data_IF_497544626015
#
_entry.id   IF_497544626015
#
_cell.length_a   1.000
_cell.length_b   1.000
_cell.length_c   1.000
_cell.angle_alpha   90.00
_cell.angle_beta   90.00
_cell.angle_gamma   90.00
#
_symmetry.space_group_name_H-M   'P 1'
#
loop_
_entity.id
_entity.type
_entity.pdbx_description
1 polymer ?
#
# COMPACT_ATOMS: atom_id res chain seq x y z
N UNK A 1 -15.61 -34.34 7.58
CA UNK A 1 -16.22 -33.19 8.11
C UNK A 1 -15.42 -32.64 9.26
N UNK A 2 -14.76 -31.70 8.72
CA UNK A 2 -13.36 -31.37 9.90
C UNK A 2 -14.26 -29.61 10.39
N UNK A 3 -14.58 -30.25 12.32
CA UNK A 3 -14.93 -28.75 12.59
C UNK A 3 -13.97 -28.40 13.56
N UNK A 4 -13.80 -26.65 13.38
CA UNK A 4 -12.59 -25.82 14.05
C UNK A 4 -13.84 -24.55 15.05
N UNK A 5 -12.64 -23.98 15.91
CA UNK A 5 -13.51 -22.54 16.04
C UNK A 5 -13.78 -21.30 15.52
N UNK A 6 -12.72 -21.18 14.57
CA UNK A 6 -12.73 -20.64 12.92
C UNK A 6 -11.98 -20.88 11.86
N UNK A 7 -12.70 -21.19 10.96
CA UNK A 7 -12.27 -20.93 9.71
C UNK A 7 -11.57 -19.55 9.27
N UNK A 8 -10.50 -19.14 8.45
CA UNK A 8 -9.86 -18.33 7.58
C UNK A 8 -9.56 -18.19 6.62
N UNK A 9 -10.02 -17.61 5.41
CA UNK A 9 -10.26 -17.86 3.98
C UNK A 9 -9.30 -16.60 3.30
N UNK A 10 -7.87 -16.85 3.26
CA UNK A 10 -6.91 -16.10 2.35
C UNK A 10 -5.51 -15.93 3.83
N UNK A 11 -4.83 -16.02 3.84
CA UNK A 11 -3.34 -16.17 4.25
C UNK A 11 -2.34 -14.82 4.07
N UNK A 12 -3.02 -13.93 3.66
CA UNK A 12 -2.70 -12.27 3.13
C UNK A 12 -2.67 -12.15 4.95
N UNK A 13 -1.81 -10.68 5.16
CA UNK A 13 -1.55 -10.42 7.07
C UNK A 13 -2.31 -10.32 7.81
N UNK A 14 -3.46 -10.06 7.18
CA UNK A 14 -4.57 -10.35 8.67
C UNK A 14 -5.23 -11.51 8.79
N UNK A 15 -4.86 -12.61 7.72
CA UNK A 15 -5.33 -13.96 7.86
C UNK A 15 -3.84 -14.60 8.64
N UNK A 16 -3.08 -14.64 8.16
CA UNK A 16 -2.44 -15.72 8.98
C UNK A 16 -1.53 -14.63 10.30
N UNK A 17 -1.93 -13.46 10.52
CA UNK A 17 -1.52 -12.71 11.88
C UNK A 17 -3.38 -13.29 12.84
N UNK A 18 -3.96 -13.30 11.99
CA UNK A 18 -5.40 -13.84 12.77
C UNK A 18 -5.56 -14.70 13.53
N UNK A 19 -4.86 -16.34 12.44
CA UNK A 19 -4.79 -17.97 12.88
C UNK A 19 -3.94 -17.47 14.30
N UNK A 20 -2.70 -17.39 13.50
CA UNK A 20 -1.64 -17.37 14.80
C UNK A 20 -2.30 -17.11 16.00
N UNK A 21 -2.95 -15.23 16.24
CA UNK A 21 -3.47 -15.00 17.37
C UNK A 21 -4.29 -15.58 18.46
N UNK A 22 -5.26 -16.17 17.37
CA UNK A 22 -6.36 -17.24 17.93
C UNK A 22 -5.68 -18.90 18.06
N UNK A 23 -4.96 -19.19 17.63
CA UNK A 23 -4.28 -20.35 18.25
C UNK A 23 -3.44 -20.26 19.35
N UNK A 24 -2.68 -19.09 19.40
CA UNK A 24 -2.54 -18.66 20.71
C UNK A 24 -3.04 -18.18 22.09
N UNK A 25 -4.54 -18.26 21.82
CA UNK A 25 -5.23 -18.03 22.39
C UNK A 25 -6.14 -19.02 23.12
N UNK A 26 -5.78 -20.49 22.55
CA UNK A 26 -6.39 -21.97 22.12
C UNK A 26 -7.49 -22.08 21.52
N UNK A 27 -7.90 -21.65 20.49
CA UNK A 27 -8.86 -21.81 19.25
C UNK A 27 -8.10 -22.80 18.44
N UNK A 28 -9.06 -23.48 17.97
CA UNK A 28 -8.43 -24.19 16.87
C UNK A 28 -8.95 -23.54 15.44
N UNK A 29 -8.25 -23.40 14.80
CA UNK A 29 -8.54 -22.65 13.76
C UNK A 29 -7.68 -23.29 12.12
N UNK A 30 -8.98 -23.39 10.96
CA UNK A 30 -8.65 -23.74 9.43
C UNK A 30 -8.12 -22.66 8.86
N UNK A 31 -6.79 -22.20 8.79
CA UNK A 31 -6.73 -21.33 7.41
C UNK A 31 -6.76 -21.88 5.96
N UNK A 32 -7.42 -21.32 5.02
CA UNK A 32 -7.31 -21.90 3.55
C UNK A 32 -6.72 -20.70 2.88
N UNK A 33 -5.65 -21.37 1.89
CA UNK A 33 -5.47 -20.45 1.25
C UNK A 33 -5.14 -20.99 -0.63
N UNK A 34 -5.32 -19.92 -1.71
CA UNK A 34 -5.79 -20.31 -2.71
C UNK A 34 -4.16 -20.53 -4.09
N UNK A 35 -3.24 -19.62 -2.83
CA UNK A 35 -1.87 -19.30 -3.51
C UNK A 35 -1.06 -19.57 -2.84
N UNK A 36 -0.48 -18.70 -2.60
CA UNK A 36 1.13 -18.60 -1.84
C UNK A 36 0.95 -18.14 -0.52
N UNK A 37 1.31 -18.76 0.91
CA UNK A 37 1.11 -18.00 2.16
C UNK A 37 1.74 -16.29 2.51
N UNK A 38 0.76 -15.93 2.95
CA UNK A 38 1.73 -14.68 3.20
C UNK A 38 0.78 -13.46 2.11
N UNK A 39 -0.29 -14.14 1.11
CA UNK A 39 -1.21 -13.32 0.51
C UNK A 39 -0.17 -12.20 -1.07
N UNK A 40 -1.02 -11.25 -1.60
CA UNK A 40 -0.72 -10.16 -2.37
C UNK A 40 0.79 -9.63 -1.49
N UNK A 41 0.31 -8.64 -0.36
CA UNK A 41 1.89 -7.85 -0.06
C UNK A 41 3.04 -8.82 -0.01
N UNK A 42 3.05 -9.97 0.69
CA UNK A 42 4.20 -10.50 0.56
C UNK A 42 4.96 -10.97 -0.46
N UNK A 43 4.04 -11.73 -1.10
CA UNK A 43 4.47 -11.97 -2.76
C UNK A 43 4.51 -11.79 -4.06
N UNK A 44 3.67 -10.67 -4.36
CA UNK A 44 2.94 -9.23 -4.90
C UNK A 44 3.06 -7.80 -5.13
N UNK A 45 3.32 -7.23 -3.82
CA UNK A 45 3.08 -6.47 -3.45
C UNK A 45 3.69 -5.83 -2.96
N UNK A 46 3.80 -5.42 -1.49
CA UNK A 46 4.69 -4.53 -0.45
C UNK A 46 5.93 -4.77 -0.29
N UNK A 47 6.52 -5.99 -0.10
CA UNK A 47 7.23 -6.80 0.11
C UNK A 47 8.43 -6.48 -1.25
N UNK A 48 8.40 -7.46 -2.29
CA UNK A 48 8.79 -6.84 -3.46
C UNK A 48 8.87 -5.52 -3.76
N UNK A 49 7.95 -4.71 -4.24
CA UNK A 49 8.62 -3.46 -4.05
C UNK A 49 9.50 -2.87 -3.77
N UNK A 50 8.99 -3.00 -2.12
CA UNK A 50 9.84 -2.38 -1.07
C UNK A 50 11.76 -2.73 -1.19
N UNK A 51 11.72 -3.95 -1.54
CA UNK A 51 12.89 -4.29 -2.15
C UNK A 51 13.90 -3.63 -3.66
N UNK A 52 12.51 -3.67 -4.22
CA UNK A 52 12.78 -2.47 -5.93
C UNK A 52 13.29 -0.94 -5.02
N UNK A 53 12.30 -0.78 -4.57
CA UNK A 53 12.25 0.83 -3.73
C UNK A 53 13.71 1.06 -3.10
N UNK A 54 14.79 -0.06 -2.36
CA UNK A 54 15.27 -0.32 -2.28
C UNK A 54 16.97 0.06 -2.76
N UNK A 55 16.33 -0.78 -4.08
CA UNK A 55 17.36 -0.64 -5.04
C UNK A 55 17.71 0.46 -5.86
N UNK A 56 16.65 1.20 -5.85
CA UNK A 56 16.57 2.72 -6.09
C UNK A 56 17.59 3.47 -5.71
N UNK A 57 17.20 3.47 -4.26
CA UNK A 57 17.99 4.87 -3.35
C UNK A 57 19.09 4.34 -3.37
N UNK A 58 19.55 2.86 -3.32
CA UNK A 58 21.18 2.66 -3.61
C UNK A 58 21.63 3.41 -4.93
N UNK A 59 20.67 3.18 -6.12
CA UNK A 59 21.40 4.11 -7.36
C UNK A 59 21.31 5.26 -7.25
N UNK A 60 20.36 5.75 -6.90
CA UNK A 60 20.37 7.16 -6.60
C UNK A 60 21.62 7.90 -5.53
N UNK A 61 21.95 6.98 -4.58
CA UNK A 61 23.38 6.78 -3.38
C UNK A 61 24.39 7.48 -4.62
N UNK A 62 24.52 6.28 -5.56
CA UNK A 62 25.92 6.30 -6.46
C UNK A 62 25.77 7.29 -7.05
N UNK A 63 24.69 7.78 -7.82
CA UNK A 63 25.26 8.67 -8.92
C UNK A 63 25.22 9.83 -8.25
N UNK A 64 25.38 10.51 -6.46
CA UNK A 64 25.30 11.55 -5.99
C UNK A 64 26.36 11.27 -4.88
N UNK A 65 27.05 10.19 -5.41
CA UNK A 65 28.60 9.77 -4.36
C UNK A 65 29.61 10.85 -4.51
N UNK A 66 29.92 11.90 -5.01
CA UNK A 66 30.60 13.21 -5.30
C UNK A 66 30.15 13.87 -4.24
N UNK A 67 28.93 14.25 -3.38
CA UNK A 67 28.61 15.02 -3.10
C UNK A 67 29.00 14.60 -1.41
N UNK A 68 29.29 13.32 -0.97
CA UNK A 68 30.02 12.41 0.23
C UNK A 68 31.60 12.68 -0.33
N UNK A 69 31.99 12.72 -1.62
CA UNK A 69 33.79 13.16 -1.78
C UNK A 69 34.32 11.57 -2.23
N UNK A 70 33.30 10.99 -2.29
CA UNK A 70 33.45 9.45 -3.15
C UNK A 70 33.31 9.62 -4.76
N UNK A 71 34.56 9.67 -5.18
CA UNK A 71 34.76 9.32 -7.21
C UNK A 71 34.57 8.08 -7.16
N UNK A 72 33.60 7.73 -8.47
CA UNK A 72 32.81 6.34 -8.89
C UNK A 72 33.69 6.69 -10.41
N UNK A 73 34.20 5.82 -10.94
CA UNK A 73 34.34 5.16 -12.08
C UNK A 73 33.49 5.00 -13.28
N UNK A 74 32.26 5.26 -13.00
CA UNK A 74 31.26 4.67 -13.03
C UNK A 74 30.45 3.61 -12.28
N UNK A 75 29.26 2.78 -13.14
CA UNK A 75 28.67 1.94 -12.47
C UNK A 75 27.76 1.14 -12.92
N UNK A 76 27.63 -0.18 -13.07
CA UNK A 76 26.47 -1.26 -13.79
C UNK A 76 25.51 -1.63 -13.35
N UNK A 77 24.04 -1.43 -13.84
CA UNK A 77 23.10 -2.04 -12.69
C UNK A 77 22.56 -3.25 -13.40
N UNK A 78 23.09 -4.17 -12.86
CA UNK A 78 22.66 -5.68 -12.94
C UNK A 78 21.22 -6.46 -12.58
N UNK A 79 20.30 -5.79 -13.53
CA UNK A 79 18.51 -6.53 -13.07
C UNK A 79 18.29 -7.69 -13.16
N UNK A 80 19.39 -8.83 -13.12
CA UNK A 80 18.43 -10.22 -12.84
C UNK A 80 19.27 -9.81 -11.33
N UNK A 81 20.26 -10.01 -10.91
CA UNK A 81 20.79 -9.55 -9.32
C UNK A 81 19.86 -9.10 -8.77
N UNK A 82 18.76 -8.16 -9.22
CA UNK A 82 18.10 -7.22 -8.47
C UNK A 82 16.90 -8.03 -8.02
N UNK A 83 16.39 -8.23 -9.04
CA UNK A 83 15.09 -9.53 -9.24
C UNK A 83 15.72 -10.68 -7.91
N UNK A 84 16.42 -11.61 -8.31
CA UNK A 84 17.33 -12.36 -7.52
C UNK A 84 17.15 -12.04 -6.20
N UNK A 85 17.73 -10.97 -6.03
CA UNK A 85 17.23 -10.71 -4.97
C UNK A 85 15.98 -10.24 -3.97
N UNK A 86 15.49 -9.42 -4.48
CA UNK A 86 13.37 -9.46 -4.86
C UNK A 86 13.13 -11.20 -4.33
N UNK A 87 13.53 -11.59 -4.89
CA UNK A 87 13.04 -13.15 -5.41
C UNK A 87 13.25 -13.76 -3.62
N UNK A 88 14.64 -13.74 -3.33
CA UNK A 88 15.48 -14.55 -1.76
C UNK A 88 14.34 -13.58 -0.91
N UNK A 89 14.33 -12.31 -0.51
CA UNK A 89 13.47 -11.38 0.33
C UNK A 89 12.26 -12.27 0.51
N UNK A 90 11.30 -12.60 -0.49
CA UNK A 90 10.01 -12.82 -0.66
C UNK A 90 9.72 -14.18 0.04
N UNK A 91 10.76 -15.03 -0.76
CA UNK A 91 11.22 -16.74 -0.32
C UNK A 91 11.73 -16.87 1.08
N UNK A 92 12.13 -15.88 1.43
CA UNK A 92 12.70 -15.83 3.42
C UNK A 92 11.65 -15.89 3.69
N UNK A 93 10.81 -14.57 3.68
CA UNK A 93 9.44 -14.10 4.53
C UNK A 93 8.09 -15.14 4.34
N UNK A 94 7.98 -15.68 3.35
CA UNK A 94 7.29 -16.82 2.57
C UNK A 94 7.54 -17.49 3.75
N UNK A 95 8.56 -18.26 4.01
CA UNK A 95 9.07 -19.70 4.69
C UNK A 95 8.57 -19.07 6.38
N UNK A 96 9.16 -18.05 6.83
CA UNK A 96 8.78 -17.85 7.96
C UNK A 96 7.27 -17.63 8.16
N UNK A 97 6.50 -17.53 7.21
CA UNK A 97 4.93 -16.99 7.80
C UNK A 97 4.47 -18.61 7.30
N UNK A 98 5.13 -19.67 6.81
CA UNK A 98 4.71 -21.42 6.50
C UNK A 98 5.02 -21.79 7.76
N UNK A 99 6.60 -21.79 8.63
CA UNK A 99 6.58 -21.88 10.07
C UNK A 99 5.95 -21.86 10.55
N UNK A 100 4.88 -20.39 10.60
CA UNK A 100 4.08 -20.00 11.70
C UNK A 100 2.48 -20.62 11.53
N UNK A 101 2.09 -20.79 10.39
CA UNK A 101 1.07 -22.17 10.33
C UNK A 101 1.79 -23.39 10.11
N UNK A 102 2.87 -23.77 11.13
CA UNK A 102 2.85 -25.00 11.95
C UNK A 102 2.85 -24.88 13.64
N UNK A 103 1.98 -23.75 13.95
CA UNK A 103 1.73 -23.40 15.59
C UNK A 103 0.91 -24.81 15.44
N UNK A 104 0.84 -24.96 16.75
CA UNK A 104 -0.27 -26.24 17.58
C UNK A 104 -1.28 -25.34 17.48
N UNK A 105 -2.62 -26.11 16.76
CA UNK A 105 -4.03 -25.87 16.83
C UNK A 105 -4.38 -24.82 15.12
N UNK A 106 -3.67 -24.54 14.28
CA UNK A 106 -3.33 -24.25 12.95
C UNK A 106 -3.19 -25.53 11.86
N UNK A 107 -4.77 -25.35 11.20
CA UNK A 107 -4.83 -26.36 9.96
C UNK A 107 -4.35 -25.52 9.02
N UNK A 108 -3.16 -25.62 7.96
CA UNK A 108 -3.40 -24.59 6.61
C UNK A 108 -3.86 -25.88 5.66
N UNK A 109 -4.95 -25.36 5.06
CA UNK A 109 -5.75 -26.28 3.60
C UNK A 109 -4.87 -24.85 2.62
N UNK A 110 -4.51 -26.21 1.34
CA UNK A 110 -4.23 -25.40 0.25
C UNK A 110 -5.11 -25.78 -0.68
N UNK A 111 -6.08 -24.52 -1.60
CA UNK A 111 -7.05 -25.30 -2.42
C UNK A 111 -7.85 -23.47 -2.40
N UNK A 112 -8.89 -23.41 -3.45
CA UNK A 112 -9.99 -22.13 -3.32
C UNK A 112 -11.13 -22.89 -2.79
N UNK A 113 -11.37 -21.68 -1.46
CA UNK A 113 -12.40 -22.00 -0.78
C UNK A 113 -13.96 -21.53 -1.32
N UNK A 114 -15.03 -21.69 -1.15
CA UNK A 114 -16.13 -21.26 -1.16
C UNK A 114 -17.30 -21.91 -0.73
N UNK A 115 -18.57 -20.99 -0.22
CA UNK A 115 -19.48 -20.89 0.95
C UNK A 115 -20.42 -22.37 0.15
N UNK A 116 -20.88 -23.13 1.33
CA UNK A 116 -22.10 -24.24 0.71
C UNK A 116 -23.10 -23.69 1.29
N UNK A 117 -22.92 -22.92 2.41
CA UNK A 117 -23.87 -22.58 3.54
C UNK A 117 -22.99 -21.44 4.37
N UNK A 118 -24.50 -21.08 5.22
CA UNK A 118 -23.42 -20.28 6.41
C UNK A 118 -22.73 -20.32 7.31
N UNK A 119 -22.54 -21.89 7.21
CA UNK A 119 -21.49 -22.79 8.51
C UNK A 119 -20.58 -23.64 7.72
N UNK A 120 -20.41 -23.69 6.45
CA UNK A 120 -19.85 -25.01 5.21
C UNK A 120 -18.73 -24.20 4.51
N UNK A 121 -17.58 -24.33 4.15
CA UNK A 121 -16.90 -23.48 3.34
C UNK A 121 -16.07 -25.19 2.86
N UNK A 122 -16.13 -25.37 1.17
CA UNK A 122 -15.56 -26.35 0.57
C UNK A 122 -14.35 -25.51 0.23
N UNK A 123 -13.56 -26.69 0.16
CA UNK A 123 -12.08 -26.91 -0.74
C UNK A 123 -12.17 -28.32 -1.64
N UNK A 124 -12.47 -28.39 -3.13
CA UNK A 124 -12.17 -29.27 -3.72
C UNK A 124 -13.50 -30.15 -3.40
N UNK A 125 -13.26 -31.48 -2.92
CA UNK A 125 -13.94 -31.94 -2.75
C UNK A 125 -14.68 -32.43 -0.82
N UNK A 126 -14.01 -31.51 -0.23
CA UNK A 126 -13.72 -31.43 1.52
C UNK A 126 -14.47 -30.62 1.98
N UNK A 127 -15.28 -30.72 2.98
CA UNK A 127 -16.08 -29.66 4.05
C UNK A 127 -15.34 -29.57 5.00
N UNK A 128 -15.50 -28.28 5.47
CA UNK A 128 -14.97 -27.78 6.84
C UNK A 128 -15.75 -27.15 7.28
N UNK A 129 -16.25 -27.11 8.72
CA UNK A 129 -17.15 -26.12 9.59
C UNK A 129 -16.39 -26.02 10.41
N UNK A 130 -16.90 -24.21 10.94
CA UNK A 130 -16.67 -23.97 11.97
C UNK A 130 -17.87 -22.92 12.92
N UNK A 131 -17.67 -22.71 14.11
CA UNK A 131 -18.46 -21.89 14.73
C UNK A 131 -18.26 -20.08 14.16
N UNK A 132 -17.50 -19.67 13.52
CA UNK A 132 -17.25 -18.52 13.44
C UNK A 132 -15.98 -18.89 11.95
N UNK A 133 -16.61 -17.55 11.06
CA UNK A 133 -15.79 -17.24 9.61
C UNK A 133 -15.46 -16.33 9.22
N UNK A 134 -13.65 -16.13 9.06
CA UNK A 134 -13.61 -14.96 8.50
C UNK A 134 -13.12 -14.91 7.46
N UNK A 135 -13.97 -13.71 6.74
CA UNK A 135 -13.41 -13.74 5.05
C UNK A 135 -11.93 -12.93 4.83
N UNK A 136 -10.70 -13.16 4.57
CA UNK A 136 -9.64 -12.12 4.42
C UNK A 136 -8.61 -12.90 2.99
N UNK A 137 -9.70 -12.62 1.62
CA UNK A 137 -9.46 -12.77 0.57
C UNK A 137 -8.61 -11.84 0.24
N UNK A 138 -9.22 -10.54 0.66
CA UNK A 138 -7.91 -9.52 -0.10
C UNK A 138 -8.70 -8.77 -1.54
N UNK A 139 -7.89 -8.35 -2.19
CA UNK A 139 -7.97 -7.54 -3.45
C UNK A 139 -6.74 -7.70 -4.58
N UNK A 140 -7.69 -7.89 -6.11
CA UNK A 140 -6.89 -7.38 -7.02
C UNK A 140 -6.69 -6.26 -8.48
N UNK A 141 -5.47 -6.35 -8.66
CA UNK A 141 -5.74 -5.01 -9.64
C UNK A 141 -6.80 -4.84 -10.19
N UNK A 142 -7.44 -3.38 -10.30
CA UNK A 142 -8.46 -3.74 -10.88
C UNK A 142 -7.92 -2.55 -12.58
N UNK A 143 -8.59 -3.72 -13.55
CA UNK A 143 -8.36 -3.13 -15.03
C UNK A 143 -9.36 -1.94 -15.33
N UNK A 144 -9.15 -0.81 -16.21
CA UNK A 144 -10.67 -0.20 -16.49
C UNK A 144 -10.88 -0.47 -17.57
N UNK A 145 -12.25 -0.38 -18.10
CA UNK A 145 -12.43 -0.62 -19.56
C UNK A 145 -12.41 0.37 -20.44
N UNK A 146 -10.86 0.34 -20.37
CA UNK A 146 -9.86 1.13 -21.83
C UNK A 146 -10.15 -0.18 -23.02
N UNK A 147 -9.92 0.05 -24.10
CA UNK A 147 -9.60 -0.59 -25.70
C UNK A 147 -8.07 -0.60 -25.52
N UNK A 148 -7.77 -1.82 -25.27
CA UNK A 148 -6.24 -2.07 -25.72
C UNK A 148 -5.56 -2.65 -24.36
N UNK A 149 -6.58 -2.95 -23.37
CA UNK A 149 -5.86 -3.36 -21.77
C UNK A 149 -5.66 -4.38 -21.86
N UNK A 150 -5.76 -5.43 -22.56
CA UNK A 150 -5.69 -6.81 -22.72
C UNK A 150 -4.30 -6.87 -23.66
N UNK A 151 -3.87 -5.89 -24.21
CA UNK A 151 -3.00 -6.08 -25.28
C UNK A 151 -1.74 -6.79 -24.65
N UNK A 152 -0.76 -7.59 -25.46
CA UNK A 152 0.81 -8.01 -24.64
C UNK A 152 1.37 -6.29 -24.19
N UNK A 153 2.26 -6.61 -23.11
CA UNK A 153 2.59 -5.33 -22.71
C UNK A 153 2.08 -4.50 -21.80
N UNK A 154 1.00 -4.50 -22.03
CA UNK A 154 -0.02 -3.84 -20.84
C UNK A 154 -0.20 -4.90 -19.75
N UNK A 155 -0.04 -4.65 -18.76
CA UNK A 155 0.26 -5.31 -17.45
C UNK A 155 0.09 -4.55 -16.18
N UNK A 156 -0.41 -5.38 -15.41
CA UNK A 156 -0.47 -4.52 -13.73
C UNK A 156 0.96 -4.70 -12.89
N UNK A 157 0.24 -3.93 -11.58
CA UNK A 157 1.99 -4.56 -10.52
C UNK A 157 2.53 -5.71 -10.11
N UNK A 158 1.33 -6.99 -10.69
CA UNK A 158 1.72 -7.98 -10.41
C UNK A 158 2.74 -8.50 -11.19
N UNK A 159 2.52 -8.59 -12.44
CA UNK A 159 3.62 -8.53 -13.85
C UNK A 159 4.24 -7.87 -13.87
N UNK A 160 4.54 -6.47 -13.53
CA UNK A 160 5.78 -5.55 -13.74
C UNK A 160 6.55 -6.18 -12.26
N UNK A 161 6.46 -6.86 -11.34
CA UNK A 161 7.56 -7.46 -10.42
C UNK A 161 7.91 -8.66 -11.62
N UNK A 162 7.64 -8.92 -11.88
CA UNK A 162 8.38 -10.34 -12.60
C UNK A 162 8.79 -10.09 -13.94
N UNK A 163 8.78 -8.66 -14.74
CA UNK A 163 9.59 -8.38 -15.83
C UNK A 163 11.11 -9.19 -15.84
N UNK A 164 11.39 -9.35 -16.82
CA UNK A 164 12.95 -10.32 -17.28
C UNK A 164 14.08 -8.76 -17.27
N UNK A 165 13.46 -7.78 -17.83
CA UNK A 165 14.02 -6.83 -18.86
C UNK A 165 13.65 -5.03 -18.16
N UNK A 166 14.29 -3.95 -18.50
CA UNK A 166 13.95 -2.79 -17.84
C UNK A 166 13.40 -2.08 -18.97
N UNK A 167 11.78 -2.01 -19.29
CA UNK A 167 11.82 -0.83 -20.47
C UNK A 167 12.48 0.23 -20.58
N UNK A 168 12.63 0.32 -21.76
CA UNK A 168 13.50 1.99 -21.71
C UNK A 168 12.31 2.92 -21.85
N UNK A 169 10.74 2.66 -21.85
CA UNK A 169 9.81 4.13 -22.05
C UNK A 169 8.50 2.86 -21.04
N UNK A 170 8.51 3.46 -20.16
CA UNK A 170 7.38 2.94 -19.47
C UNK A 170 6.39 3.95 -19.11
N UNK A 171 5.03 3.42 -19.70
CA UNK A 171 3.71 4.19 -19.69
C UNK A 171 2.97 4.02 -17.89
N UNK A 172 2.87 4.66 -16.82
CA UNK A 172 2.07 4.41 -16.22
C UNK A 172 0.50 5.33 -15.64
N UNK A 173 -0.70 4.53 -16.11
CA UNK A 173 -2.06 4.71 -16.06
C UNK A 173 -2.06 4.54 -14.15
N UNK A 174 -2.47 6.04 -13.53
CA UNK A 174 -2.52 6.28 -12.29
C UNK A 174 -1.65 6.42 -11.59
N UNK A 175 -2.06 7.71 -11.09
CA UNK A 175 -0.86 8.25 -9.45
C UNK A 175 -1.45 8.23 -8.39
N UNK A 176 -1.76 7.45 -8.55
CA UNK A 176 -1.77 6.40 -6.83
C UNK A 176 -0.72 6.04 -6.19
N UNK A 177 -0.82 5.03 -4.96
CA UNK A 177 0.60 4.74 -4.54
C UNK A 177 1.39 3.37 -5.14
N UNK A 178 0.75 3.02 -5.49
CA UNK A 178 1.46 1.82 -6.88
C UNK A 178 2.03 2.79 -7.72
N UNK A 179 1.25 3.72 -8.51
CA UNK A 179 1.55 4.17 -9.53
C UNK A 179 3.06 5.13 -9.34
N UNK A 180 3.03 5.87 -8.31
CA UNK A 180 4.06 6.32 -7.99
C UNK A 180 5.09 5.81 -7.29
N UNK A 181 4.92 4.75 -6.67
CA UNK A 181 6.46 3.87 -6.40
C UNK A 181 7.17 3.19 -7.19
N UNK A 182 6.25 2.92 -8.19
CA UNK A 182 7.08 2.07 -9.61
C UNK A 182 7.44 3.68 -10.34
N UNK A 183 7.19 4.20 -10.75
CA UNK A 183 7.21 5.45 -11.42
C UNK A 183 8.63 5.89 -10.85
N UNK A 184 8.87 6.20 -9.37
CA UNK A 184 10.31 6.51 -8.82
C UNK A 184 11.42 5.29 -8.92
N UNK A 185 10.92 3.94 -8.75
CA UNK A 185 11.42 3.37 -9.20
C UNK A 185 12.22 2.63 -10.33
N UNK A 186 11.73 3.22 -11.65
CA UNK A 186 12.05 2.69 -12.93
C UNK A 186 12.81 4.24 -13.43
N UNK A 187 12.40 5.40 -12.77
CA UNK A 187 13.22 6.14 -13.44
C UNK A 187 14.55 6.23 -12.86
N UNK A 188 14.65 5.69 -11.36
CA UNK A 188 15.67 5.64 -10.89
C UNK A 188 17.13 4.17 -11.84
N UNK A 189 15.91 3.32 -12.63
CA UNK A 189 16.73 2.49 -13.03
C UNK A 189 17.19 2.53 -14.39
N UNK A 190 16.70 3.70 -14.72
CA UNK A 190 17.09 4.72 -16.38
C UNK A 190 15.49 4.37 -17.60
N UNK A 191 14.35 4.23 -16.94
CA UNK A 191 13.50 4.29 -17.86
C UNK A 191 13.05 5.75 -18.17
N UNK A 192 12.59 5.74 -19.46
CA UNK A 192 11.60 7.55 -19.31
C UNK A 192 10.18 7.01 -18.92
N UNK A 193 10.22 7.35 -17.53
CA UNK A 193 8.38 7.28 -17.24
C UNK A 193 7.71 8.44 -17.73
N UNK A 194 6.60 8.24 -17.75
CA UNK A 194 5.40 9.10 -18.02
C UNK A 194 4.39 8.45 -17.51
N UNK A 195 3.95 9.18 -16.41
CA UNK A 195 2.32 9.28 -15.60
C UNK A 195 1.25 9.78 -16.08
N UNK A 196 0.16 9.16 -16.26
CA UNK A 196 -1.11 9.55 -17.07
C UNK A 196 -2.13 9.38 -15.67
N UNK A 197 -2.57 10.78 -15.14
CA UNK A 197 -3.43 10.41 -14.19
C UNK A 197 -5.16 11.47 -14.56
N UNK A 198 -6.17 10.93 -14.21
CA UNK A 198 -7.12 11.32 -14.21
C UNK A 198 -7.46 12.56 -13.40
N UNK A 199 -7.42 12.62 -12.38
CA UNK A 199 -7.40 13.48 -11.38
C UNK A 199 -5.76 14.89 -11.23
N UNK A 200 -7.22 15.47 -10.49
CA UNK A 200 -5.97 16.91 -10.58
C UNK A 200 -4.66 16.99 -9.62
N UNK A 201 -4.78 16.36 -8.76
CA UNK A 201 -3.10 15.68 -8.40
C UNK A 201 -3.34 14.39 -8.23
N UNK A 202 -1.75 14.13 -7.89
CA UNK A 202 -1.53 12.44 -7.37
C UNK A 202 -1.75 12.25 -6.15
N UNK A 203 -2.07 10.70 -5.59
CA UNK A 203 -2.15 10.51 -4.18
C UNK A 203 -2.98 10.89 -2.83
N UNK A 204 -4.02 10.63 -3.28
CA UNK A 204 -5.29 11.65 -3.12
C UNK A 204 -5.88 11.05 -1.60
N UNK A 205 -4.94 10.02 -1.24
CA UNK A 205 -4.86 9.70 0.31
C UNK A 205 -3.78 10.95 0.83
N UNK A 206 -2.72 11.54 0.51
CA UNK A 206 -2.54 12.74 0.88
C UNK A 206 -2.76 14.04 0.72
N UNK A 207 -2.30 15.52 2.03
CA UNK A 207 -2.38 16.76 1.60
C UNK A 207 -1.87 17.05 0.40
N UNK A 208 -3.03 17.71 -0.12
CA UNK A 208 -2.73 18.04 -1.82
C UNK A 208 -1.87 19.11 -1.92
N UNK A 209 -0.60 20.05 -0.99
CA UNK A 209 0.10 20.39 -1.17
C UNK A 209 1.37 19.42 -1.21
N UNK A 210 1.20 18.54 -0.13
CA UNK A 210 2.12 17.28 0.12
C UNK A 210 2.30 16.65 -1.19
N UNK A 211 1.30 16.27 -1.60
CA UNK A 211 1.25 15.13 -2.90
C UNK A 211 1.96 15.99 -4.23
N UNK A 212 1.32 17.36 -4.10
CA UNK A 212 2.01 18.25 -5.31
C UNK A 212 3.66 18.50 -4.61
N UNK A 213 4.00 18.78 -3.93
CA UNK A 213 4.97 18.99 -3.85
C UNK A 213 5.99 17.82 -4.45
N UNK A 214 5.70 16.65 -3.87
CA UNK A 214 6.38 15.39 -3.66
C UNK A 214 6.40 15.02 -5.23
N UNK A 215 5.59 15.17 -6.44
CA UNK A 215 5.24 15.02 -7.46
C UNK A 215 5.97 15.75 -8.28
N UNK A 216 6.36 17.33 -7.83
CA UNK A 216 7.24 17.75 -8.58
C UNK A 216 9.09 17.57 -8.43
N UNK A 217 9.38 17.54 -7.06
CA UNK A 217 10.84 16.69 -6.79
C UNK A 217 10.64 15.24 -7.64
N UNK A 218 9.83 14.23 -7.69
CA UNK A 218 9.74 13.07 -8.48
C UNK A 218 10.23 13.54 -10.26
N UNK A 219 8.94 14.38 -10.28
CA UNK A 219 9.16 15.17 -11.75
C UNK A 219 10.86 15.52 -11.97
N UNK A 220 11.54 16.71 -11.18
CA UNK A 220 12.67 17.20 -11.47
C UNK A 220 13.53 15.68 -11.61
N UNK A 221 13.26 14.76 -11.19
CA UNK A 221 14.11 13.30 -11.66
C UNK A 221 13.89 12.74 -13.08
N UNK A 222 13.02 13.50 -13.58
CA UNK A 222 12.65 12.82 -15.42
C UNK A 222 11.67 12.03 -15.64
N UNK A 223 10.24 12.04 -14.78
CA UNK A 223 9.09 11.78 -14.51
C UNK A 223 8.48 12.77 -15.01
N UNK A 224 8.33 12.43 -16.56
CA UNK A 224 6.70 12.77 -17.01
C UNK A 224 5.29 12.98 -16.28
N UNK A 225 4.42 14.01 -15.84
CA UNK A 225 3.03 14.28 -15.55
C UNK A 225 2.39 14.55 -16.27
N UNK A 226 1.24 13.71 -16.81
CA UNK A 226 0.39 13.86 -17.21
C UNK A 226 -1.26 14.11 -16.24
N UNK A 227 -1.41 15.54 -15.65
CA UNK A 227 -2.66 15.20 -14.33
C UNK A 227 -3.79 15.95 -15.71
N UNK A 228 -4.53 15.53 -15.07
CA UNK A 228 -6.35 15.68 -15.31
C UNK A 228 -6.39 15.38 -16.76
N UNK A 229 -5.58 13.55 -17.10
CA UNK A 229 -5.84 12.93 -18.51
C UNK A 229 -6.62 11.88 -18.06
N UNK A 230 -7.55 12.06 -19.39
CA UNK A 230 -8.11 10.40 -19.61
C UNK A 230 -7.59 9.93 -20.45
N UNK A 231 -6.81 8.46 -20.46
CA UNK A 231 -6.77 7.52 -21.35
C UNK A 231 -8.07 7.35 -21.91
N UNK A 232 -7.95 6.83 -23.54
CA UNK A 232 -9.07 6.45 -23.93
C UNK A 232 -8.76 5.54 -24.89
N UNK A 233 -8.00 5.24 -25.44
CA UNK A 233 -7.11 3.50 -25.69
C UNK A 233 -6.06 3.12 -25.57
N UNK A 234 -5.06 2.15 -25.83
CA UNK A 234 -4.00 1.76 -26.03
C UNK A 234 -3.78 0.72 -27.44
N UNK A 235 -2.81 1.36 -28.12
CA UNK A 235 -2.72 0.46 -29.68
C UNK A 235 -1.46 0.02 -29.49
N UNK A 236 -1.32 -1.29 -30.22
CA UNK A 236 -0.19 -1.78 -30.84
C UNK A 236 0.28 -1.44 -31.86
N UNK A 237 1.74 -0.33 -32.38
CA UNK A 237 2.14 0.16 -33.45
C UNK A 237 3.34 -0.50 -33.42
N UNK A 238 4.18 0.05 -34.61
CA UNK A 238 5.83 -0.39 -35.49
C UNK A 238 6.30 0.80 -35.32
N UNK A 239 7.41 1.09 -34.17
CA UNK A 239 8.48 2.23 -34.74
C UNK A 239 8.96 1.88 -36.24
N UNK A 240 9.84 2.97 -36.79
CA UNK A 240 10.51 3.26 -38.24
C UNK A 240 11.11 2.45 -38.22
N UNK A 241 11.76 1.86 -37.14
CA UNK A 241 12.91 0.14 -37.14
C UNK A 241 12.33 -1.09 -37.45
N UNK A 242 10.76 -1.28 -37.37
CA UNK A 242 10.09 -2.40 -36.93
C UNK A 242 9.89 -3.08 -35.91
N UNK A 243 10.40 -2.22 -34.81
CA UNK A 243 10.49 -2.68 -33.25
C UNK A 243 8.91 -2.45 -32.75
N UNK A 244 7.72 -3.20 -32.08
CA UNK A 244 6.68 -3.13 -31.54
C UNK A 244 6.51 -2.17 -30.72
N UNK A 245 5.89 -1.51 -30.41
CA UNK A 245 5.69 -0.31 -29.20
C UNK A 245 4.18 -0.31 -29.15
N UNK A 246 3.41 0.13 -27.91
CA UNK A 246 2.65 0.64 -27.10
C UNK A 246 2.02 1.68 -27.49
N UNK A 247 0.92 2.51 -28.47
CA UNK A 247 0.67 3.90 -28.26
C UNK A 247 -0.42 4.37 -27.45
N UNK A 248 -0.41 5.13 -26.07
CA UNK A 248 -1.60 5.40 -25.04
C UNK A 248 -2.16 6.28 -25.36
N UNK A 249 -3.17 6.41 -26.03
CA UNK A 249 -3.72 7.96 -26.63
C UNK A 249 -4.79 8.40 -25.79
N UNK A 250 -4.66 9.93 -24.75
CA UNK A 250 -5.43 10.01 -23.89
C UNK A 250 -6.20 11.49 -23.81
N UNK A 251 -6.80 12.49 -23.48
CA UNK A 251 -7.27 13.45 -23.33
C UNK A 251 -7.09 14.63 -22.05
N UNK A 252 -5.76 15.49 -22.50
CA UNK A 252 -5.29 15.96 -21.34
C UNK A 252 -5.92 17.75 -21.61
N UNK A 253 -7.06 18.04 -20.51
CA UNK A 253 -7.79 18.97 -20.78
C UNK A 253 -8.57 19.10 -22.12
N UNK A 254 -9.09 18.54 -22.01
CA UNK A 254 -9.70 18.34 -23.59
C UNK A 254 -8.89 18.82 -24.66
N UNK A 255 -7.77 18.37 -25.03
CA UNK A 255 -7.01 18.30 -26.01
C UNK A 255 -6.69 16.70 -26.41
N UNK A 256 -6.53 16.37 -27.33
CA UNK A 256 -5.82 14.67 -27.59
C UNK A 256 -4.15 14.83 -27.15
N UNK A 257 -3.67 13.69 -26.92
CA UNK A 257 -2.27 14.29 -27.12
C UNK A 257 -1.86 12.42 -27.07
N UNK A 258 -0.79 11.69 -27.07
CA UNK A 258 -0.43 10.42 -26.93
C UNK A 258 1.14 9.97 -26.38
N UNK A 259 1.62 8.81 -26.24
CA UNK A 259 2.44 8.69 -25.33
C UNK A 259 2.92 7.53 -25.88
N UNK A 260 4.16 7.33 -26.10
CA UNK A 260 4.39 5.90 -26.75
C UNK A 260 5.52 5.00 -25.60
N UNK A 261 5.56 3.53 -25.43
CA UNK A 261 5.79 2.95 -24.03
C UNK A 261 6.25 1.71 -24.95
N UNK A 262 7.37 0.73 -23.92
CA UNK A 262 7.64 -0.56 -24.38
C UNK A 262 6.40 -1.12 -23.13
N UNK A 263 6.18 -0.78 -22.42
CA UNK A 263 5.44 -1.17 -21.47
C UNK A 263 4.55 -0.57 -21.16
N UNK A 264 3.38 -0.83 -20.89
CA UNK A 264 1.65 -0.02 -20.09
C UNK A 264 1.39 -0.08 -18.24
N UNK A 265 2.17 0.14 -17.44
CA UNK A 265 1.33 -0.40 -15.82
C UNK A 265 0.25 0.36 -16.31
N UNK A 266 -0.76 -0.42 -15.75
CA UNK A 266 -2.41 -0.28 -14.97
C UNK A 266 -2.51 -0.32 -13.50
N UNK A 267 -1.88 0.96 -13.17
CA UNK A 267 -2.29 0.87 -11.38
C UNK A 267 -3.02 2.11 -11.22
N UNK A 268 -4.60 2.12 -11.52
CA UNK A 268 -5.84 2.50 -11.58
C UNK A 268 -6.60 1.83 -9.71
N UNK A 269 -5.95 1.50 -9.57
CA UNK A 269 -6.71 1.16 -8.12
C UNK A 269 -6.92 -0.55 -7.96
N UNK A 270 -7.55 -1.29 -6.96
CA UNK A 270 -7.65 -2.43 -6.50
C UNK A 270 -9.23 -2.58 -6.39
N UNK A 271 -9.38 -3.96 -6.81
CA UNK A 271 -10.88 -4.72 -6.19
C UNK A 271 -10.60 -5.66 -5.51
N UNK A 272 -12.21 -5.85 -4.47
CA UNK A 272 -12.29 -6.90 -3.44
C UNK A 272 -12.25 -8.16 -4.07
N UNK A 273 -11.66 -9.39 -3.88
CA UNK A 273 -11.67 -10.83 -3.87
C UNK A 273 -13.09 -11.23 -3.14
N UNK A 274 -14.15 -10.88 -3.95
CA UNK A 274 -15.55 -11.98 -3.68
C UNK A 274 -16.12 -12.43 -4.67
N UNK A 275 -15.56 -13.06 -5.91
CA UNK A 275 -15.67 -13.76 -7.14
C UNK A 275 -15.44 -15.24 -6.91
N UNK A 276 -16.05 -16.08 -6.99
CA UNK A 276 -15.93 -17.36 -6.75
C UNK A 276 -16.46 -17.87 -5.44
N UNK A 277 -16.63 -17.61 -4.33
CA UNK A 277 -16.80 -17.29 -2.92
C UNK A 277 -18.31 -18.10 -2.60
N UNK A 278 -19.16 -17.88 -3.62
CA UNK A 278 -20.53 -18.06 -3.59
C UNK A 278 -21.22 -17.62 -2.08
N UNK A 279 -21.23 -16.39 -1.76
CA UNK A 279 -21.33 -15.32 -0.99
C UNK A 279 -23.19 -15.29 -0.86
N UNK A 280 -23.63 -15.51 -1.67
CA UNK A 280 -25.36 -15.65 -1.84
C UNK A 280 -25.62 -16.94 -0.80
N UNK A 281 -24.92 -18.25 -1.19
CA UNK A 281 -25.38 -19.39 -0.42
C UNK A 281 -25.06 -19.07 1.13
N UNK A 282 -24.19 -18.37 1.65
CA UNK A 282 -24.22 -17.89 3.09
C UNK A 282 -25.01 -16.78 3.46
N UNK A 283 -25.60 -16.50 2.60
CA UNK A 283 -26.53 -15.56 2.78
C UNK A 283 -25.60 -13.53 3.16
N UNK A 284 -24.41 -13.59 2.47
CA UNK A 284 -23.59 -12.72 2.75
C UNK A 284 -24.16 -11.44 2.04
N UNK A 285 -24.13 -10.35 2.46
CA UNK A 285 -24.60 -8.72 1.66
C UNK A 285 -22.93 -8.37 1.39
N UNK A 286 -22.76 -8.35 -0.41
CA UNK A 286 -21.63 -7.50 -0.92
C UNK A 286 -22.21 -6.46 -2.17
N UNK A 287 -21.27 -6.17 -2.49
CA UNK A 287 -21.03 -4.85 -3.31
C UNK A 287 -20.27 -5.09 -4.13
N UNK A 288 -19.65 -4.49 -5.78
CA UNK A 288 -18.55 -4.35 -6.10
C UNK A 288 -17.59 -3.77 -5.36
N UNK A 289 -17.90 -3.19 -4.12
CA UNK A 289 -16.74 -2.40 -3.34
C UNK A 289 -16.45 -3.03 -2.62
N UNK A 290 -17.02 -4.27 -2.00
CA UNK A 290 -16.75 -5.27 -0.98
C UNK A 290 -17.90 -5.74 -0.08
N UNK A 291 -17.28 -6.44 0.79
CA UNK A 291 -18.53 -7.06 1.61
C UNK A 291 -18.67 -6.06 2.79
N UNK A 292 -20.20 -5.99 2.68
CA UNK A 292 -20.75 -4.92 4.19
C UNK A 292 -20.15 -5.63 4.88
N UNK A 293 -19.48 -4.49 5.95
CA UNK A 293 -19.46 -4.82 7.80
C UNK A 293 -19.68 -3.75 8.38
N UNK A 294 -20.24 -3.90 9.60
CA UNK A 294 -20.16 -3.09 10.80
C UNK A 294 -19.10 -2.39 11.34
N UNK A 295 -18.82 -1.82 12.48
CA UNK A 295 -17.58 -1.22 13.00
C UNK A 295 -16.81 -2.45 13.95
N UNK A 296 -17.22 -3.85 14.05
CA UNK A 296 -16.55 -4.77 14.91
C UNK A 296 -15.98 -5.78 13.66
N UNK A 297 -16.46 -5.85 12.34
CA UNK A 297 -15.75 -6.46 10.95
C UNK A 297 -16.79 -7.72 10.79
N UNK A 298 -18.05 -7.58 11.43
CA UNK A 298 -19.04 -8.71 11.56
C UNK A 298 -20.03 -7.88 9.80
N UNK A 299 -19.92 -9.29 8.91
CA UNK A 299 -20.88 -9.10 7.96
C UNK A 299 -22.81 -8.83 8.68
N UNK A 300 -24.20 -9.30 7.87
CA UNK A 300 -24.96 -9.27 8.42
C UNK A 300 -25.40 -10.95 8.80
N UNK A 301 -24.78 -11.77 8.79
CA UNK A 301 -24.65 -12.54 9.16
C UNK A 301 -23.42 -13.35 10.35
N UNK A 302 -24.09 -13.20 11.27
CA UNK A 302 -23.21 -13.30 12.84
C UNK A 302 -22.25 -13.78 12.95
N UNK A 303 -22.30 -15.14 12.39
CA UNK A 303 -21.38 -16.31 12.56
C UNK A 303 -19.77 -15.96 11.79
N UNK A 304 -20.00 -14.73 10.79
CA UNK A 304 -19.22 -14.60 9.32
C UNK A 304 -18.31 -12.77 9.69
N UNK A 305 -17.01 -12.78 9.32
CA UNK A 305 -16.72 -11.56 9.73
C UNK A 305 -16.10 -11.26 8.04
N UNK A 306 -15.56 -10.14 7.89
CA UNK A 306 -14.85 -9.88 6.66
C UNK A 306 -13.37 -8.80 6.92
N UNK A 307 -12.55 -9.14 6.46
CA UNK A 307 -11.58 -8.31 7.01
C UNK A 307 -10.59 -7.87 5.72
N UNK A 308 -9.91 -6.76 5.93
CA UNK A 308 -8.65 -6.20 4.81
C UNK A 308 -9.37 -5.71 3.64
N UNK A 309 -9.14 -6.12 2.85
CA UNK A 309 -9.25 -5.43 1.25
C UNK A 309 -10.69 -5.67 1.04
N UNK A 310 -10.97 -7.12 0.89
CA UNK A 310 -12.30 -7.75 0.70
C UNK A 310 -13.67 -6.67 1.45
N UNK A 311 -13.28 -6.15 2.60
CA UNK A 311 -14.71 -5.21 3.03
C UNK A 311 -14.23 -3.97 2.09
N UNK A 312 -13.28 -3.53 1.67
CA UNK A 312 -13.11 -2.39 0.61
C UNK A 312 -13.07 -0.88 2.13
N UNK A 313 -13.01 -1.16 3.29
CA UNK A 313 -12.54 0.06 3.78
C UNK A 313 -11.34 0.42 3.78
N UNK A 314 -10.65 0.17 4.15
CA UNK A 314 -8.87 0.45 4.49
C UNK A 314 -8.30 -0.88 3.66
N UNK A 315 -7.99 -0.55 2.06
CA UNK A 315 -6.57 -1.85 1.47
C UNK A 315 -5.79 -1.41 2.25
N UNK A 316 -5.04 -1.52 3.38
CA UNK A 316 -3.56 -1.43 3.61
C UNK A 316 -3.57 -2.86 4.34
N UNK A 317 -1.87 -3.77 4.17
CA UNK A 317 -1.69 -4.58 5.48
C UNK A 317 -1.58 -4.89 6.33
N UNK A 318 -1.21 -3.40 7.61
CA UNK A 318 -1.40 -3.06 8.85
C UNK A 318 -3.21 -3.20 9.21
N UNK A 319 -3.89 -2.52 8.40
CA UNK A 319 -5.19 -2.39 8.45
C UNK A 319 -6.04 -3.61 8.78
N UNK A 320 -5.85 -4.91 7.64
CA UNK A 320 -5.87 -6.14 7.77
C UNK A 320 -5.56 -6.91 9.04
N UNK A 321 -4.22 -6.54 9.12
CA UNK A 321 -3.64 -7.32 10.33
C UNK A 321 -4.61 -6.95 11.82
N UNK A 322 -4.77 -5.79 11.94
CA UNK A 322 -5.66 -5.13 13.15
C UNK A 322 -7.12 -5.74 13.26
N UNK A 323 -7.69 -5.21 12.46
CA UNK A 323 -9.09 -5.68 12.14
C UNK A 323 -8.60 -7.65 12.14
N UNK A 324 -7.77 -7.97 11.65
CA UNK A 324 -7.79 -9.79 12.79
C UNK A 324 -7.94 -9.98 13.68
N UNK A 325 -6.80 -8.98 14.20
CA UNK A 325 -7.03 -9.29 15.57
C UNK A 325 -7.85 -8.51 16.73
N UNK A 326 -8.60 -7.84 16.52
CA UNK A 326 -9.83 -7.38 16.91
C UNK A 326 -10.80 -8.66 16.74
N UNK A 327 -11.11 -8.87 15.27
CA UNK A 327 -12.28 -10.04 15.22
C UNK A 327 -11.82 -11.24 16.19
N UNK A 328 -10.48 -11.58 16.19
CA UNK A 328 -10.36 -13.39 16.97
C UNK A 328 -10.46 -12.50 18.76
N UNK A 329 -10.06 -11.13 19.59
CA UNK A 329 -10.74 -10.75 20.39
C UNK A 329 -11.84 -10.59 20.48
N UNK A 330 -12.80 -10.01 19.41
CA UNK A 330 -14.19 -10.26 19.92
C UNK A 330 -14.80 -11.87 19.64
N UNK A 331 -14.45 -12.81 19.53
CA UNK A 331 -14.66 -14.12 19.34
C UNK A 331 -14.29 -14.25 20.26
N UNK A 332 -13.45 -14.11 21.23
CA UNK A 332 -12.90 -14.43 22.84
C UNK A 332 -13.52 -13.86 23.72
N UNK A 333 -14.43 -13.09 23.28
CA UNK A 333 -15.04 -11.62 24.67
C UNK A 333 -14.36 -10.98 25.56
N UNK A 334 -13.19 -10.90 24.68
CA UNK A 334 -11.70 -9.76 24.73
C UNK A 334 -12.47 -8.51 24.20
N UNK A 335 -12.30 -7.28 25.27
CA UNK A 335 -12.49 -5.85 24.69
C UNK A 335 -10.41 -5.74 24.43
N UNK A 336 -10.70 -4.80 23.15
CA UNK A 336 -9.21 -3.98 22.69
C UNK A 336 -9.86 -3.05 22.73
N UNK A 337 -8.12 -1.69 22.53
CA UNK A 337 -8.38 -0.41 22.53
C UNK A 337 -7.94 -0.09 20.99
N UNK A 338 -8.29 -0.92 20.32
CA UNK A 338 -7.71 -0.68 18.61
C UNK A 338 -8.80 0.85 17.66
N UNK A 339 -7.59 1.98 17.74
CA UNK A 339 -7.65 2.70 17.05
C UNK A 339 -8.04 2.83 15.71
N UNK A 340 -9.62 2.54 14.76
CA UNK A 340 -9.26 2.36 13.52
C UNK A 340 -9.38 3.41 12.79
N UNK A 341 -9.60 4.65 13.66
CA UNK A 341 -9.64 6.19 12.88
C UNK A 341 -8.64 6.82 12.52
N UNK A 342 -7.41 6.01 13.47
CA UNK A 342 -6.16 6.75 13.28
C UNK A 342 -5.10 5.23 12.34
N UNK A 343 -5.26 5.74 11.00
CA UNK A 343 -4.66 5.00 10.13
C UNK A 343 -3.48 5.79 9.53
N UNK A 344 -2.86 5.24 9.66
CA UNK A 344 -1.18 5.71 8.93
C UNK A 344 -1.28 5.00 7.89
N UNK A 345 -0.28 6.03 7.02
CA UNK A 345 -0.15 5.40 5.48
C UNK A 345 1.14 5.82 4.91
N UNK A 346 1.81 4.89 4.59
CA UNK A 346 3.23 5.43 3.63
C UNK A 346 3.30 5.15 1.93
N UNK A 347 4.06 5.91 1.71
CA UNK A 347 4.22 5.87 0.03
C UNK A 347 5.77 5.93 0.11
N UNK A 348 6.62 4.75 -0.62
CA UNK A 348 8.01 4.70 -0.88
C UNK A 348 8.47 4.86 -1.99
N UNK A 349 8.37 6.00 -2.14
CA UNK A 349 9.09 6.80 -3.35
C UNK A 349 10.11 7.35 -2.66
N UNK A 350 11.11 8.19 -3.77
CA UNK A 350 12.24 8.61 -3.14
C UNK A 350 12.60 9.95 -3.91
N UNK A 351 11.74 10.79 -2.81
CA UNK A 351 11.66 10.40 -1.44
C UNK A 351 10.48 10.21 -0.74
N UNK A 352 10.43 9.23 0.44
CA UNK A 352 8.65 8.72 0.89
C UNK A 352 8.16 9.94 1.49
N UNK A 353 6.62 9.26 1.53
CA UNK A 353 5.88 10.53 2.00
C UNK A 353 5.25 9.31 2.99
N UNK A 354 4.29 9.93 3.70
CA UNK A 354 3.41 9.71 5.06
C UNK A 354 2.53 10.31 5.18
N UNK A 355 1.36 9.55 5.95
CA UNK A 355 0.12 10.34 6.49
C UNK A 355 -0.80 9.56 7.42
N UNK A 356 -0.57 10.11 8.77
CA UNK A 356 -2.05 10.17 9.68
C UNK A 356 -2.89 10.84 9.53
N UNK A 357 -4.41 10.67 10.09
CA UNK A 357 -6.13 11.48 10.56
C UNK A 357 -5.60 12.59 9.07
N UNK A 358 -6.31 13.54 9.43
CA UNK A 358 -7.32 14.71 8.50
C UNK A 358 -5.71 15.07 7.70
N UNK A 359 -6.31 15.66 6.46
CA UNK A 359 -5.23 16.49 5.63
C UNK A 359 -6.48 17.68 5.66
N UNK A 360 -5.39 18.67 4.82
CA UNK A 360 -6.16 20.75 5.32
C UNK A 360 -7.39 20.58 4.71
N UNK A 361 -7.22 19.96 3.53
CA UNK A 361 -8.15 19.58 2.25
C UNK A 361 -9.54 19.15 2.94
N UNK A 362 -9.09 18.49 3.89
CA UNK A 362 -10.31 17.28 4.86
C UNK A 362 -11.13 18.33 5.75
N UNK A 363 -9.96 18.84 6.32
CA UNK A 363 -10.40 19.97 7.76
C UNK A 363 -10.78 21.08 7.05
N UNK A 364 -10.53 21.79 5.89
CA UNK A 364 -11.47 22.36 5.13
C UNK A 364 -12.56 22.64 4.70
N UNK A 365 -13.41 20.85 4.44
CA UNK A 365 -14.39 20.60 3.57
C UNK A 365 -15.36 20.21 5.11
N UNK A 366 -14.98 19.90 6.11
CA UNK A 366 -15.77 19.97 7.08
C UNK A 366 -16.03 21.02 8.32
N UNK A 367 -15.05 23.07 7.61
CA UNK A 367 -15.26 23.87 8.41
C UNK A 367 -14.64 23.40 10.35
N UNK A 368 -13.88 22.92 10.03
CA UNK A 368 -13.17 22.44 11.49
C UNK A 368 -12.10 23.33 11.51
N UNK A 369 -12.22 24.26 13.25
CA UNK A 369 -11.28 25.10 13.13
C UNK A 369 -9.60 24.42 14.05
N UNK A 370 -8.43 24.49 12.90
CA UNK A 370 -7.66 24.14 13.23
C UNK A 370 -6.48 25.15 13.32
N UNK A 371 -4.80 24.91 13.05
CA UNK A 371 -3.49 25.03 12.99
C UNK A 371 -2.98 24.35 12.44
N UNK A 372 -2.65 24.94 11.00
CA UNK A 372 -1.45 24.24 10.42
C UNK A 372 -0.10 24.33 10.83
N UNK A 373 0.87 23.89 11.75
CA UNK A 373 2.69 23.90 11.19
C UNK A 373 3.47 23.54 10.74
N UNK A 374 4.01 23.93 10.10
CA UNK A 374 5.11 23.22 8.90
C UNK A 374 6.43 23.55 9.29
N UNK A 375 6.98 22.30 9.19
CA UNK A 375 8.38 21.84 9.43
C UNK A 375 9.06 21.44 8.00
N UNK A 376 10.45 21.89 7.93
CA UNK A 376 11.10 21.76 6.84
C UNK A 376 12.64 20.93 6.66
N UNK A 377 12.83 19.78 6.43
CA UNK A 377 14.13 18.93 6.23
C UNK A 377 15.12 19.79 5.66
N UNK A 378 15.56 20.70 5.02
CA UNK A 378 15.87 21.95 4.89
C UNK A 378 16.95 22.76 5.81
N UNK A 379 15.85 22.96 7.22
CA UNK A 379 16.06 23.75 8.38
C UNK A 379 16.92 22.57 9.55
N UNK A 380 16.71 21.27 9.17
CA UNK A 380 16.98 19.91 10.34
C UNK A 380 18.72 19.43 9.71
N UNK A 381 19.36 19.93 10.93
CA UNK A 381 20.80 19.56 11.06
C UNK A 381 20.95 17.92 10.37
N UNK A 382 20.59 17.19 10.78
CA UNK A 382 20.32 15.49 10.15
C UNK A 382 19.89 15.42 8.50
N UNK A 383 19.45 16.27 8.32
CA UNK A 383 18.86 15.94 6.90
C UNK A 383 19.40 16.55 6.11
N UNK A 384 20.64 18.10 6.22
CA UNK A 384 21.33 18.33 5.80
C UNK A 384 22.61 17.32 5.84
N UNK A 385 23.45 16.93 7.03
CA UNK A 385 24.41 15.84 7.31
C UNK A 385 24.13 14.91 6.17
N UNK A 386 22.86 14.14 6.07
CA UNK A 386 22.44 13.37 4.69
C UNK A 386 21.67 13.59 3.31
N UNK A 387 22.56 15.19 3.21
CA UNK A 387 21.99 15.46 1.82
C UNK A 387 20.60 15.20 1.32
N UNK A 388 19.63 15.66 2.38
CA UNK A 388 18.08 14.74 2.26
C UNK A 388 16.98 16.28 2.84
N UNK A 389 17.67 17.26 2.00
CA UNK A 389 16.89 18.09 2.58
C UNK A 389 15.75 18.48 1.25
N UNK A 390 15.27 18.01 0.50
CA UNK A 390 13.98 17.94 0.03
C UNK A 390 12.45 17.19 0.75
N UNK A 391 12.56 18.29 1.68
CA UNK A 391 11.30 17.17 2.51
C UNK A 391 10.12 18.84 3.45
N UNK A 392 8.87 18.25 3.95
CA UNK A 392 7.86 18.94 4.72
C UNK A 392 7.16 18.66 5.08
N UNK A 393 6.94 18.53 6.65
CA UNK A 393 5.85 18.14 7.40
C UNK A 393 4.88 19.41 7.56
N UNK A 394 3.50 18.90 7.64
CA UNK A 394 2.39 19.61 8.37
C UNK A 394 2.13 18.84 9.08
N UNK A 395 1.40 19.30 10.08
CA UNK A 395 0.88 19.16 11.42
C UNK A 395 -0.26 20.15 11.65
N UNK A 396 -1.39 19.29 11.82
CA UNK A 396 -2.70 19.70 12.22
C UNK A 396 -3.26 19.81 13.24
N UNK A 397 -3.01 20.96 13.82
CA UNK A 397 -4.16 20.77 15.59
C UNK A 397 -5.41 21.56 15.96
N UNK A 398 -6.03 21.16 16.56
CA UNK A 398 -7.40 21.60 16.74
C UNK A 398 -7.21 22.96 18.22
N UNK A 399 -7.49 23.68 17.47
CA UNK A 399 -7.60 25.12 17.52
C UNK A 399 -8.39 25.19 19.40
N UNK A 400 -8.83 24.19 19.90
CA UNK A 400 -10.10 24.39 20.73
C UNK A 400 -9.24 23.56 22.33
N UNK A 401 -8.72 22.52 22.16
CA UNK A 401 -8.04 21.73 22.86
C UNK A 401 -6.72 20.74 22.83
N UNK A 402 -6.22 21.37 21.55
CA UNK A 402 -4.72 21.23 21.19
C UNK A 402 -4.70 19.70 20.76
N UNK A 403 -5.57 19.26 20.52
CA UNK A 403 -5.36 17.76 19.93
C UNK A 403 -4.56 17.43 18.76
N UNK A 404 -4.16 16.80 18.33
CA UNK A 404 -3.50 16.33 16.95
C UNK A 404 -4.55 15.61 16.07
N UNK A 405 -5.02 16.45 15.25
CA UNK A 405 -6.00 15.93 14.08
C UNK A 405 -5.17 15.33 12.75
N UNK A 406 -3.82 15.57 12.74
CA UNK A 406 -3.47 15.02 11.30
C UNK A 406 -1.74 15.13 11.26
N UNK A 407 -1.27 14.71 10.20
CA UNK A 407 0.22 14.41 10.18
C UNK A 407 0.53 14.17 8.52
N UNK A 408 1.02 15.03 7.54
CA UNK A 408 1.34 14.86 6.38
C UNK A 408 2.83 14.92 5.98
N UNK A 409 3.29 14.08 5.37
CA UNK A 409 4.53 14.56 5.55
C UNK A 409 5.31 14.44 4.09
N UNK A 410 6.70 14.71 3.04
CA UNK A 410 7.25 14.35 2.10
C UNK A 410 8.86 14.59 2.55
N UNK A 411 9.56 13.45 2.61
CA UNK A 411 11.40 13.64 2.33
C UNK A 411 11.57 12.43 3.39
N UNK A 412 12.74 12.38 3.71
CA UNK A 412 13.77 11.39 4.44
C UNK A 412 12.94 10.87 5.65
N UNK A 413 12.88 9.85 6.27
CA UNK A 413 11.99 9.66 7.15
C UNK A 413 10.73 9.94 7.58
N UNK A 414 9.75 9.79 6.31
CA UNK A 414 8.35 10.51 6.79
C UNK A 414 7.68 9.36 7.13
N UNK A 415 7.55 7.85 6.83
CA UNK A 415 7.22 7.31 7.75
C UNK A 415 7.22 6.93 8.39
N UNK A 416 8.79 6.88 9.43
CA UNK A 416 8.93 6.58 10.57
C UNK A 416 8.37 7.80 11.68
N UNK A 417 8.69 9.46 11.31
CA UNK A 417 7.90 10.59 12.07
C UNK A 417 6.32 10.54 11.83
N UNK A 418 5.60 9.82 11.17
CA UNK A 418 4.41 9.93 10.79
C UNK A 418 4.01 8.45 11.69
N UNK A 419 4.60 7.88 11.46
CA UNK A 419 4.66 6.66 12.92
C UNK A 419 4.26 7.59 14.49
N UNK A 420 5.33 7.76 14.90
CA UNK A 420 5.41 9.00 15.96
C UNK A 420 3.95 9.34 16.08
N UNK A 421 3.67 10.08 15.63
CA UNK A 421 2.26 11.15 15.62
C UNK A 421 0.96 9.93 15.50
N UNK A 422 0.91 8.88 14.81
CA UNK A 422 -0.01 8.22 14.97
C UNK A 422 0.52 7.23 16.13
N UNK A 423 0.97 7.05 16.87
CA UNK A 423 1.21 6.28 18.51
C UNK A 423 0.38 7.49 19.23
N UNK A 424 0.92 8.60 18.86
CA UNK A 424 0.25 9.78 19.88
C UNK A 424 -1.00 10.33 19.62
N UNK A 425 -1.41 10.34 18.66
CA UNK A 425 -2.88 10.28 18.10
C UNK A 425 -3.85 9.01 18.70
N UNK A 426 -3.27 7.99 18.75
CA UNK A 426 -4.00 6.21 18.66
C UNK A 426 -4.18 6.60 20.90
N UNK A 427 -3.37 7.57 21.62
CA UNK A 427 -3.79 7.81 22.64
C UNK A 427 -4.35 9.19 23.17
N UNK A 428 -4.93 9.77 22.09
CA UNK A 428 -5.43 11.13 21.90
C UNK A 428 -4.73 12.33 22.46
N UNK A 429 -3.56 12.49 22.25
CA UNK A 429 -2.23 13.51 22.86
C UNK A 429 -2.95 14.63 21.63
N UNK A 430 -2.27 15.51 22.66
CA UNK A 430 -1.78 16.93 22.33
C UNK A 430 -0.48 17.62 21.74
N UNK A 431 -0.60 18.57 20.93
CA UNK A 431 0.02 19.39 20.73
C UNK A 431 1.72 19.85 21.91
N UNK A 432 0.83 19.68 23.01
CA UNK A 432 1.93 19.95 24.50
C UNK A 432 2.59 18.81 24.65
N UNK A 433 1.56 17.64 24.34
CA UNK A 433 2.62 16.20 25.14
C UNK A 433 3.51 16.15 23.66
N UNK A 434 3.53 16.23 22.84
CA UNK A 434 4.28 16.06 21.35
C UNK A 434 5.50 17.16 22.25
N UNK A 435 5.44 18.58 22.48
CA UNK A 435 6.59 19.42 22.72
C UNK A 435 7.23 18.97 23.82
N UNK A 436 6.58 18.35 24.50
CA UNK A 436 7.09 17.63 25.95
C UNK A 436 8.07 16.24 25.69
N UNK A 437 7.65 15.73 24.53
CA UNK A 437 8.61 14.06 24.16
C UNK A 437 9.92 14.80 24.13
N UNK A 438 10.77 14.22 24.83
CA UNK A 438 12.47 14.68 24.36
C UNK A 438 12.99 13.75 23.23
N UNK A 439 13.16 13.99 22.13
CA UNK A 439 13.76 14.31 20.81
C UNK A 439 15.26 13.80 20.86
N UNK A 440 15.86 12.29 20.21
CA UNK A 440 17.33 12.69 20.67
C UNK A 440 17.74 13.01 19.20
N UNK A 441 19.04 13.58 19.39
CA UNK A 441 20.10 14.75 18.46
C UNK A 441 21.06 13.96 18.12
N UNK A 442 21.13 14.13 16.75
CA UNK A 442 20.52 14.89 15.58
C UNK A 442 19.69 13.36 15.28
N UNK A 443 18.55 14.26 14.90
CA UNK A 443 17.35 13.26 14.07
C UNK A 443 16.72 13.96 13.16
N UNK A 444 16.09 13.35 12.33
CA UNK A 444 14.80 14.05 11.37
C UNK A 444 13.77 14.13 12.16
N UNK A 445 12.95 13.26 12.85
CA UNK A 445 12.25 13.48 14.46
C UNK A 445 11.95 15.10 14.89
N UNK A 446 13.51 15.17 15.40
CA UNK A 446 13.23 17.04 15.74
C UNK A 446 12.18 17.82 14.82
N UNK A 447 12.15 17.65 13.78
CA UNK A 447 11.54 18.62 12.88
C UNK A 447 10.21 18.30 13.15
N UNK A 448 9.28 17.60 14.07
CA UNK A 448 8.17 17.30 14.67
C UNK A 448 8.47 17.98 16.04
N UNK A 449 9.25 17.86 17.07
CA UNK A 449 9.39 19.01 18.02
C UNK A 449 9.49 20.22 17.98
N UNK A 450 10.53 21.04 17.04
CA UNK A 450 10.48 22.54 16.59
C UNK A 450 9.37 22.92 16.01
N UNK A 451 8.60 22.43 15.44
CA UNK A 451 6.40 22.42 15.19
C UNK A 451 5.85 22.47 16.11
N UNK A 452 6.50 22.09 17.29
CA UNK A 452 5.20 21.49 18.35
C UNK A 452 5.74 22.51 19.13
N UNK A 453 6.96 23.42 19.66
CA UNK A 453 7.02 24.42 20.01
C UNK A 453 6.58 25.91 19.49
#
# INVERSE_FOLDING_TARGET
MTKTNLIIIGSGPGGYRAAHHAAQHGLTVTIIEAAEAGGTCLNRGCIPTKTLCRNAEVIDTMQHADVFGVALDGFQLQFPKVMERKQQVVEQLRSGIETLMQTPGITFVRGFAHFKDSETVVVGDEEYTADNIMIATGSDSKCPPIEGTTLPGVITSTELLDIDNIPERLCIIGAGVIGMEFASVFSSFGSKVSVIEFLKECLPVLDSDIAKRLRQTIGKRGVEFSMQSAVKSIAETTTEDGKRQLTVTYEKKGKPAQVDADVVLIATGRKPNIEGLDLELAGVEYSPKGIAVDDDFRTNVESIYAIGDVNGRCMLAHAATFQGLHVVNKILGKEDEINFDVMPSAIFTYPEAASVGKSEDQLKAEGCEYECRKGFHRSNGKALAMNETDGMVKLFVNKADGKILGCHAFGAHSSDMVQEISALMSKGATITDLANAIHIHPTIGEILHDIAL
#
